data_IF_370998196441
#
_entry.id   IF_370998196441
#
_cell.length_a   1.000
_cell.length_b   1.000
_cell.length_c   1.000
_cell.angle_alpha   90.00
_cell.angle_beta   90.00
_cell.angle_gamma   90.00
#
_symmetry.space_group_name_H-M   'P 1'
#
loop_
_entity.id
_entity.type
_entity.pdbx_description
1 polymer ?
#
# COMPACT_ATOMS: atom_id res chain seq x y z
N UNK A 1 -2.99 -16.98 3.87
CA UNK A 1 -2.34 -17.50 3.07
C UNK A 1 -1.03 -18.39 3.46
N UNK A 2 -0.66 -18.58 4.15
CA UNK A 2 0.99 -18.69 4.56
C UNK A 2 0.38 -20.41 5.25
N UNK A 3 -0.41 -20.73 5.21
CA UNK A 3 -1.23 -22.20 5.66
C UNK A 3 -1.47 -23.02 4.34
N UNK A 4 -1.28 -22.31 3.70
CA UNK A 4 -1.77 -22.59 2.34
C UNK A 4 -0.17 -22.62 0.94
N UNK A 5 1.04 -22.42 1.94
CA UNK A 5 2.27 -22.13 1.46
C UNK A 5 2.67 -21.29 0.80
N UNK A 6 1.99 -19.81 1.34
CA UNK A 6 3.00 -18.90 1.05
C UNK A 6 3.64 -18.65 1.73
N UNK A 7 4.58 -17.97 1.12
CA UNK A 7 5.98 -17.62 2.30
C UNK A 7 6.60 -16.53 1.38
N UNK A 8 6.96 -15.42 2.34
CA UNK A 8 7.13 -14.31 2.15
C UNK A 8 8.39 -14.01 2.79
N UNK A 9 10.39 -13.61 2.10
CA UNK A 9 11.00 -13.78 2.43
C UNK A 9 11.47 -11.58 2.54
N UNK A 10 11.43 -11.37 3.70
CA UNK A 10 11.39 -9.90 3.71
C UNK A 10 12.76 -9.25 3.07
N UNK A 11 12.92 -8.32 2.83
CA UNK A 11 14.07 -7.96 1.60
C UNK A 11 14.94 -6.87 2.55
N UNK A 12 16.40 -7.60 2.81
CA UNK A 12 17.02 -7.20 3.81
C UNK A 12 18.62 -6.92 2.76
N UNK A 13 19.47 -6.21 2.53
CA UNK A 13 19.01 -4.48 2.47
C UNK A 13 17.73 -4.07 2.02
N UNK A 14 17.49 -2.94 2.67
CA UNK A 14 16.35 -2.14 2.24
C UNK A 14 16.69 -1.47 0.78
N UNK A 15 17.51 -0.93 0.85
CA UNK A 15 18.02 -0.33 -1.10
C UNK A 15 19.40 -0.38 -0.88
N UNK A 16 19.81 -0.23 -2.40
CA UNK A 16 20.87 -0.12 -2.36
C UNK A 16 21.37 0.90 -3.55
N UNK A 17 21.92 1.63 -3.58
CA UNK A 17 21.92 2.99 -4.73
C UNK A 17 22.98 3.28 -4.78
N UNK A 18 23.96 2.91 -6.08
CA UNK A 18 24.76 2.96 -6.69
C UNK A 18 25.16 4.31 -7.21
N UNK A 19 26.64 4.82 -6.77
CA UNK A 19 26.94 5.98 -7.62
C UNK A 19 27.59 6.25 -8.88
N UNK A 20 27.68 7.08 -9.73
CA UNK A 20 28.61 7.27 -10.71
C UNK A 20 30.40 7.04 -10.49
N UNK A 21 30.56 7.42 -8.86
CA UNK A 21 31.80 7.66 -8.74
C UNK A 21 32.25 6.63 -7.79
N UNK A 22 31.44 5.57 -7.96
CA UNK A 22 31.55 4.13 -7.10
C UNK A 22 31.08 3.85 -5.90
N UNK A 23 30.82 4.81 -5.01
CA UNK A 23 30.34 5.42 -3.89
C UNK A 23 29.10 4.10 -4.31
N UNK A 24 28.55 3.82 -2.74
CA UNK A 24 27.04 3.70 -2.76
C UNK A 24 26.26 3.83 -1.58
N UNK A 25 25.04 4.03 -1.63
CA UNK A 25 24.36 4.35 -0.09
C UNK A 25 23.85 2.95 0.03
N UNK A 26 23.63 1.98 1.28
CA UNK A 26 23.08 0.91 1.62
C UNK A 26 22.23 1.19 2.97
N UNK A 27 21.15 1.19 2.96
CA UNK A 27 19.55 1.35 3.72
C UNK A 27 19.20 0.18 4.19
N UNK A 28 18.80 -0.33 5.34
CA UNK A 28 18.51 -1.45 6.08
C UNK A 28 17.64 -1.52 7.52
N UNK A 29 17.32 -2.84 8.02
CA UNK A 29 16.57 -2.19 9.14
C UNK A 29 17.71 -2.26 10.14
N UNK A 30 18.41 -1.72 10.48
CA UNK A 30 18.96 -1.18 11.18
C UNK A 30 19.68 0.08 11.43
N UNK A 31 19.09 0.59 12.17
CA UNK A 31 19.40 2.37 12.63
C UNK A 31 20.55 3.12 12.59
N UNK A 32 21.56 2.14 13.01
CA UNK A 32 22.89 2.82 13.45
C UNK A 32 23.35 2.55 12.12
N UNK A 33 23.55 1.37 11.32
CA UNK A 33 23.77 1.46 10.07
C UNK A 33 23.35 2.20 8.77
N UNK A 34 22.13 2.60 9.11
CA UNK A 34 21.29 3.68 8.14
C UNK A 34 22.46 4.66 8.40
N UNK A 35 22.53 5.54 9.97
CA UNK A 35 22.84 6.50 10.31
C UNK A 35 24.59 6.76 9.32
N UNK A 36 25.44 5.50 9.72
CA UNK A 36 27.08 5.20 8.89
C UNK A 36 26.97 5.33 7.84
N UNK A 37 25.91 4.68 6.67
CA UNK A 37 26.16 4.85 5.96
C UNK A 37 25.40 6.48 5.13
N UNK A 38 24.67 6.64 5.46
CA UNK A 38 23.95 8.50 5.31
C UNK A 38 25.52 9.23 5.61
N UNK A 39 26.22 8.93 7.12
CA UNK A 39 27.31 9.76 7.11
C UNK A 39 28.18 9.86 6.71
N UNK A 40 28.21 8.50 5.15
CA UNK A 40 29.48 9.00 4.22
C UNK A 40 29.14 9.86 3.46
N UNK A 41 27.93 10.39 3.01
CA UNK A 41 27.62 11.37 1.94
C UNK A 41 27.30 12.40 3.10
N UNK A 42 26.91 12.71 3.89
CA UNK A 42 26.27 13.99 4.67
C UNK A 42 26.31 13.69 6.25
N UNK A 43 26.71 14.47 7.27
CA UNK A 43 26.67 14.23 8.86
C UNK A 43 25.37 14.36 9.50
N UNK A 44 25.25 15.38 8.59
CA UNK A 44 24.20 16.50 8.53
C UNK A 44 22.88 15.31 8.52
N UNK A 45 22.52 14.91 7.42
CA UNK A 45 21.84 14.33 7.08
C UNK A 45 21.37 12.77 7.92
N UNK A 46 22.48 12.45 8.60
CA UNK A 46 22.75 11.26 9.19
C UNK A 46 22.09 11.87 10.99
N UNK A 47 22.49 12.89 11.44
CA UNK A 47 21.47 13.57 12.53
C UNK A 47 20.08 13.51 12.30
N UNK A 48 19.76 14.14 10.84
CA UNK A 48 18.13 14.42 10.78
C UNK A 48 17.15 12.98 10.58
N UNK A 49 17.97 11.76 9.73
CA UNK A 49 17.28 10.63 9.35
C UNK A 49 16.28 10.25 10.60
N UNK A 50 16.72 10.00 11.68
CA UNK A 50 16.13 9.25 13.00
C UNK A 50 14.64 10.50 12.71
N UNK A 51 14.78 11.81 12.96
CA UNK A 51 13.86 12.26 13.41
C UNK A 51 12.70 12.52 12.34
N UNK A 52 13.03 11.99 10.88
CA UNK A 52 12.66 12.15 9.90
C UNK A 52 11.73 11.18 9.67
N UNK A 53 12.15 9.98 10.15
CA UNK A 53 11.48 8.18 10.41
C UNK A 53 10.54 8.12 11.74
N UNK A 54 10.83 9.17 12.85
CA UNK A 54 9.78 8.99 13.15
C UNK A 54 8.76 10.07 13.24
N UNK A 55 8.87 11.17 12.26
CA UNK A 55 7.66 11.97 11.82
C UNK A 55 6.72 10.99 10.76
N UNK A 56 7.50 10.68 10.06
CA UNK A 56 6.62 9.55 8.87
C UNK A 56 5.65 8.40 9.92
N UNK A 57 6.89 7.87 10.71
CA UNK A 57 6.29 6.71 11.58
C UNK A 57 4.55 7.26 12.15
N UNK A 58 4.65 8.62 12.70
CA UNK A 58 3.84 9.26 13.65
C UNK A 58 2.64 9.75 12.73
N UNK A 59 3.21 10.18 11.22
CA UNK A 59 1.62 10.02 10.17
C UNK A 59 0.86 8.75 9.66
N UNK A 60 1.95 7.69 9.46
CA UNK A 60 1.16 6.49 9.44
C UNK A 60 0.27 6.33 10.13
N UNK A 61 0.23 6.69 11.63
CA UNK A 61 -0.59 6.10 12.75
C UNK A 61 -1.64 7.33 12.58
N UNK A 62 -1.61 8.15 11.80
CA UNK A 62 -2.50 8.90 11.73
C UNK A 62 -3.94 8.58 10.73
N UNK A 63 -3.07 8.25 9.77
CA UNK A 63 -3.75 7.34 8.44
C UNK A 63 -4.50 5.73 8.83
N UNK A 64 -3.99 5.10 9.64
CA UNK A 64 -4.50 3.91 10.14
C UNK A 64 -5.48 3.91 9.85
N UNK A 65 -6.16 4.64 10.96
CA UNK A 65 -7.56 4.82 11.43
C UNK A 65 -8.74 5.08 9.99
N UNK A 66 -7.90 5.85 9.26
CA UNK A 66 -8.85 6.31 7.96
C UNK A 66 -8.48 5.65 6.83
N UNK A 67 -7.69 4.53 6.81
CA UNK A 67 -7.62 3.54 5.35
C UNK A 67 -8.09 2.39 5.71
N UNK A 68 -7.97 1.99 7.02
CA UNK A 68 -9.33 0.48 7.31
C UNK A 68 -10.46 0.72 8.12
N UNK A 69 -10.88 2.22 8.15
CA UNK A 69 -11.92 2.34 8.00
C UNK A 69 -13.10 2.80 6.89
N UNK A 70 -14.56 1.70 6.86
CA UNK A 70 -15.36 2.48 5.71
C UNK A 70 -15.59 3.48 5.16
N UNK A 71 -15.45 4.31 4.43
CA UNK A 71 -16.01 5.79 4.21
C UNK A 71 -17.05 5.98 4.15
N UNK A 72 -17.16 6.74 5.13
CA UNK A 72 -18.32 7.44 5.80
C UNK A 72 -19.85 7.68 4.89
N UNK A 73 -18.88 8.64 3.43
CA UNK A 73 -19.83 9.10 2.48
C UNK A 73 -20.74 7.79 1.70
N UNK A 74 -20.31 6.98 1.81
CA UNK A 74 -20.60 6.50 0.73
C UNK A 74 -21.53 5.30 0.48
N UNK A 75 -22.54 4.94 1.65
CA UNK A 75 -23.84 4.43 2.00
C UNK A 75 -24.82 4.93 1.09
N UNK A 76 -24.96 4.68 -0.05
CA UNK A 76 -26.01 5.36 -0.97
C UNK A 76 -27.38 4.36 -0.35
N UNK A 77 -27.96 5.04 0.56
CA UNK A 77 -29.39 4.26 1.19
C UNK A 77 -30.26 4.16 0.45
N UNK A 78 -30.79 4.24 -1.02
CA UNK A 78 -31.80 4.61 -1.79
C UNK A 78 -33.14 3.68 -1.41
N UNK A 79 -32.99 2.66 -0.26
CA UNK A 79 -33.75 1.18 -0.33
C UNK A 79 -33.59 0.62 0.66
N UNK A 80 -33.07 1.83 2.09
CA UNK A 80 -32.44 1.05 3.24
C UNK A 80 -33.85 1.49 4.39
N UNK A 81 -33.97 0.85 5.24
CA UNK A 81 -34.98 0.61 6.27
C UNK A 81 -34.27 1.46 7.15
N UNK A 82 -35.34 2.53 8.31
CA UNK A 82 -35.34 2.87 9.07
C UNK A 82 -33.84 2.63 10.11
N UNK A 83 -34.28 1.36 10.59
CA UNK A 83 -32.89 1.02 11.26
C UNK A 83 -31.53 0.79 10.83
N UNK A 84 -32.12 0.66 9.01
CA UNK A 84 -30.54 0.84 8.45
C UNK A 84 -29.57 2.49 8.33
N UNK A 85 -30.80 3.38 8.58
CA UNK A 85 -30.51 4.82 9.04
C UNK A 85 -29.81 5.13 10.25
N UNK A 86 -30.89 4.40 11.43
CA UNK A 86 -29.92 4.71 12.12
C UNK A 86 -29.02 3.97 12.77
N UNK A 87 -28.55 3.02 11.75
CA UNK A 87 -26.77 2.40 12.32
C UNK A 87 -26.40 3.27 11.40
N UNK A 88 -26.45 3.82 10.25
CA UNK A 88 -25.50 4.66 9.44
C UNK A 88 -25.03 5.88 10.18
N UNK A 89 -25.96 6.57 10.84
CA UNK A 89 -26.12 8.31 11.43
C UNK A 89 -24.94 7.45 12.92
N UNK A 90 -25.09 6.45 13.61
CA UNK A 90 -24.32 6.03 14.78
C UNK A 90 -23.07 5.84 13.99
N UNK A 91 -22.42 4.58 12.48
CA UNK A 91 -21.29 4.31 12.36
C UNK A 91 -20.32 5.85 12.17
N UNK A 92 -21.36 6.88 11.24
CA UNK A 92 -20.80 7.92 11.09
C UNK A 92 -20.27 8.83 12.11
N UNK A 93 -21.30 9.23 13.46
CA UNK A 93 -21.21 9.63 14.13
C UNK A 93 -19.59 9.39 14.92
N UNK A 94 -19.64 7.95 15.33
CA UNK A 94 -18.22 7.00 15.32
C UNK A 94 -17.20 7.16 14.71
N UNK A 95 -17.36 7.23 13.70
CA UNK A 95 -16.45 8.11 12.87
C UNK A 95 -15.66 9.18 12.80
N UNK A 96 -16.77 10.05 12.68
CA UNK A 96 -15.71 11.54 12.60
C UNK A 96 -15.51 11.96 14.21
N UNK A 97 -16.00 11.47 15.35
CA UNK A 97 -15.81 11.69 16.85
C UNK A 97 -14.18 10.91 17.01
N UNK A 98 -14.09 9.81 16.82
CA UNK A 98 -12.66 9.05 16.38
C UNK A 98 -11.74 9.92 15.85
N UNK A 99 -11.96 10.45 14.40
CA UNK A 99 -11.40 11.22 13.28
C UNK A 99 -11.00 12.60 14.22
N UNK A 100 -11.81 13.73 14.75
CA UNK A 100 -11.52 14.51 15.71
C UNK A 100 -10.89 14.38 16.99
N UNK A 101 -11.03 13.07 17.87
CA UNK A 101 -9.86 12.60 18.86
C UNK A 101 -8.51 12.44 18.10
N UNK A 102 -8.47 11.65 16.84
CA UNK A 102 -7.00 11.65 16.39
C UNK A 102 -6.47 12.84 16.28
N UNK A 103 -7.12 13.67 15.29
CA UNK A 103 -6.42 15.24 14.93
C UNK A 103 -6.27 16.33 16.59
N UNK A 104 -6.93 15.99 17.27
CA UNK A 104 -6.51 17.04 18.55
C UNK A 104 -5.10 16.55 19.10
N UNK A 105 -5.51 15.01 19.25
CA UNK A 105 -4.37 14.74 20.51
C UNK A 105 -2.78 14.33 19.60
N UNK A 106 -2.95 15.07 18.06
CA UNK A 106 -1.71 15.16 17.12
C UNK A 106 -0.78 16.42 17.30
N UNK A 107 -2.17 17.85 18.06
CA UNK A 107 -1.65 18.91 18.05
C UNK A 107 -1.76 19.28 16.15
N UNK A 108 -2.07 21.07 16.39
CA UNK A 108 -2.04 21.59 15.39
C UNK A 108 -0.89 21.50 14.26
N UNK A 109 0.54 21.81 14.86
CA UNK A 109 1.50 21.87 14.00
C UNK A 109 1.79 20.83 13.27
N UNK A 110 1.71 19.52 14.23
CA UNK A 110 1.60 18.22 13.23
C UNK A 110 0.82 18.40 12.26
N UNK A 111 -0.44 18.44 12.44
CA UNK A 111 -1.25 18.51 11.39
C UNK A 111 -1.15 19.43 10.09
N UNK A 112 -0.81 20.38 10.43
CA UNK A 112 -0.10 21.21 9.32
C UNK A 112 1.11 20.45 8.75
N UNK A 113 1.62 19.85 8.87
CA UNK A 113 3.10 19.40 8.66
C UNK A 113 2.47 18.29 8.00
N UNK A 114 1.94 16.91 8.42
CA UNK A 114 0.70 16.23 7.99
C UNK A 114 0.17 16.38 6.48
N UNK A 115 -0.59 17.53 6.39
CA UNK A 115 -1.55 17.75 5.47
C UNK A 115 -0.04 18.47 4.09
N UNK A 116 1.14 19.27 4.38
CA UNK A 116 2.02 19.23 3.95
C UNK A 116 2.33 18.65 3.38
N UNK A 117 3.08 17.47 3.68
CA UNK A 117 3.25 15.88 3.05
C UNK A 117 2.71 15.30 2.17
N UNK A 118 1.36 15.29 2.40
CA UNK A 118 0.50 14.77 1.67
C UNK A 118 0.10 15.54 0.39
N UNK A 119 0.04 16.73 0.32
CA UNK A 119 -0.13 17.67 -0.37
C UNK A 119 0.97 17.99 -1.92
N UNK A 120 1.97 18.25 -1.18
CA UNK A 120 3.22 18.92 -1.77
C UNK A 120 3.70 17.75 -2.80
N UNK A 121 4.71 18.20 -3.40
CA UNK A 121 5.40 17.49 -4.20
C UNK A 121 6.97 16.73 -3.03
N UNK A 122 7.03 14.87 -3.50
CA UNK A 122 7.84 15.00 -2.48
C UNK A 122 9.73 15.22 -2.60
N UNK A 123 9.84 16.06 -3.56
CA UNK A 123 10.90 16.87 -4.12
C UNK A 123 11.67 17.77 -2.92
N UNK A 124 10.07 18.99 -2.54
CA UNK A 124 10.04 19.81 -1.40
C UNK A 124 10.08 18.81 -0.30
N UNK A 125 9.97 18.34 0.33
CA UNK A 125 9.61 17.73 1.78
C UNK A 125 11.21 17.27 1.97
N UNK A 126 11.88 16.20 0.81
CA UNK A 126 13.04 15.59 0.80
C UNK A 126 13.73 16.95 0.72
N UNK A 127 13.78 17.94 -0.19
CA UNK A 127 14.69 18.70 0.10
C UNK A 127 14.84 20.03 1.39
N UNK A 128 13.42 19.75 2.39
CA UNK A 128 13.42 20.65 3.37
C UNK A 128 13.96 19.87 4.77
N UNK A 129 14.11 18.26 4.58
CA UNK A 129 15.19 17.55 5.23
C UNK A 129 16.58 17.16 5.21
N UNK A 130 16.73 17.25 3.79
CA UNK A 130 18.23 16.64 3.54
C UNK A 130 19.06 17.16 2.74
N UNK A 131 20.43 17.59 2.63
CA UNK A 131 20.89 18.39 2.13
C UNK A 131 21.94 16.88 0.78
N UNK A 132 21.70 16.14 0.98
CA UNK A 132 22.64 15.11 0.34
C UNK A 132 21.79 14.67 -0.58
N UNK A 133 22.17 14.87 -2.43
CA UNK A 133 21.47 14.15 -3.44
C UNK A 133 20.95 12.66 -3.75
N UNK A 134 22.23 11.76 -3.13
CA UNK A 134 22.01 10.23 -2.55
C UNK A 134 20.83 9.90 -1.82
N UNK A 135 20.82 10.53 -1.21
CA UNK A 135 19.70 9.77 0.01
C UNK A 135 18.31 10.09 -0.42
N UNK A 136 18.36 11.68 -0.66
CA UNK A 136 17.07 12.62 -1.36
C UNK A 136 16.54 11.62 -2.65
N UNK A 137 17.66 10.93 -3.83
CA UNK A 137 16.99 10.25 -4.63
C UNK A 137 16.73 8.67 -4.28
N UNK A 138 17.24 8.17 -3.17
CA UNK A 138 16.78 6.81 -2.59
C UNK A 138 15.63 6.84 -1.86
N UNK A 139 15.37 8.11 -1.09
CA UNK A 139 13.74 8.24 -0.81
C UNK A 139 13.20 8.85 -1.77
N UNK A 140 13.39 9.36 -2.71
CA UNK A 140 12.34 9.39 -3.85
C UNK A 140 11.87 8.61 -4.23
N UNK A 141 12.21 7.25 -4.59
CA UNK A 141 12.19 6.04 -4.95
C UNK A 141 10.61 5.67 -4.50
N UNK A 142 10.56 5.86 -3.12
CA UNK A 142 9.26 5.77 -2.71
C UNK A 142 7.80 6.39 -2.72
N UNK A 143 8.14 7.52 -3.61
CA UNK A 143 7.49 8.66 -3.74
C UNK A 143 6.90 8.35 -5.23
N UNK A 144 7.44 7.69 -6.09
CA UNK A 144 7.08 6.92 -7.33
C UNK A 144 6.79 6.00 -7.93
N UNK A 145 7.21 4.72 -6.79
CA UNK A 145 6.74 3.60 -6.89
C UNK A 145 5.31 3.18 -7.49
N UNK A 146 5.00 2.62 -8.53
CA UNK A 146 3.38 2.19 -9.01
C UNK A 146 2.79 3.62 -9.36
N UNK A 147 3.34 4.19 -9.37
CA UNK A 147 2.40 5.92 -10.45
C UNK A 147 3.03 6.60 -11.44
N UNK A 148 2.26 7.22 -12.36
CA UNK A 148 2.76 7.63 -13.68
C UNK A 148 3.34 9.47 -13.54
N UNK A 149 3.25 9.81 -12.05
CA UNK A 149 3.97 11.06 -11.41
C UNK A 149 5.24 11.40 -10.98
N UNK A 150 5.91 12.01 -11.42
CA UNK A 150 7.41 12.21 -10.78
C UNK A 150 7.84 12.84 -9.22
N UNK A 151 8.67 13.04 -9.12
CA UNK A 151 8.92 13.61 -7.70
C UNK A 151 8.60 15.15 -7.54
N UNK A 152 7.79 16.02 -8.27
CA UNK A 152 7.26 17.40 -8.53
C UNK A 152 6.33 17.69 -8.46
N UNK A 153 5.63 16.24 -8.54
CA UNK A 153 4.18 16.39 -8.83
C UNK A 153 3.60 17.03 -7.50
N UNK A 154 2.64 17.27 -7.23
CA UNK A 154 1.98 17.65 -5.81
C UNK A 154 1.13 16.53 -5.96
N UNK A 155 1.34 15.83 -4.54
CA UNK A 155 0.68 14.86 -3.69
C UNK A 155 1.82 13.58 -3.85
N UNK A 156 2.43 13.87 -4.80
CA UNK A 156 3.83 12.71 -4.85
C UNK A 156 4.35 12.87 -3.43
N UNK A 157 4.35 12.97 -1.88
CA UNK A 157 4.21 13.39 -0.58
C UNK A 157 3.57 12.42 -0.20
N UNK A 158 2.56 12.16 -0.87
CA UNK A 158 1.42 10.78 0.01
C UNK A 158 1.91 9.42 -0.98
N UNK A 159 2.34 9.57 -1.72
CA UNK A 159 2.40 7.82 -2.56
C UNK A 159 3.75 7.61 -1.40
N UNK A 160 4.90 8.56 -1.53
CA UNK A 160 6.10 8.63 -0.06
C UNK A 160 5.51 7.70 1.11
N UNK A 161 4.72 8.52 1.62
CA UNK A 161 3.97 8.01 3.11
C UNK A 161 3.18 6.87 2.98
N UNK A 162 2.96 6.58 1.45
CA UNK A 162 1.97 5.22 1.07
C UNK A 162 2.62 4.05 0.99
N UNK A 163 4.51 3.66 0.54
CA UNK A 163 5.08 2.91 0.83
C UNK A 163 5.54 2.76 2.21
N UNK A 164 5.36 3.72 2.96
CA UNK A 164 5.97 3.51 4.20
C UNK A 164 4.85 2.93 5.32
N UNK A 165 3.72 3.56 5.08
CA UNK A 165 2.38 2.39 5.43
C UNK A 165 2.10 1.13 4.96
N UNK A 166 2.62 0.41 4.28
CA UNK A 166 2.22 -0.74 3.95
C UNK A 166 3.11 -2.00 4.91
N UNK A 167 2.67 -2.81 4.96
CA UNK A 167 3.17 -3.85 6.13
C UNK A 167 3.22 -5.02 5.46
N UNK A 168 4.11 -5.72 5.98
CA UNK A 168 4.96 -7.18 5.30
C UNK A 168 5.24 -8.02 6.64
N UNK A 169 4.41 -8.85 7.18
CA UNK A 169 4.85 -10.28 8.23
C UNK A 169 4.41 -9.14 9.36
N UNK A 170 3.57 -8.29 9.65
CA UNK A 170 3.33 -7.56 11.00
C UNK A 170 4.15 -6.71 10.96
N UNK A 171 5.37 -5.98 10.40
CA UNK A 171 6.53 -5.19 9.69
C UNK A 171 6.02 -3.92 9.07
N UNK A 172 6.12 -2.63 9.58
CA UNK A 172 5.79 -1.42 8.84
C UNK A 172 6.90 -1.06 7.51
N UNK A 173 6.74 -0.54 6.74
CA UNK A 173 7.80 -0.60 5.52
C UNK A 173 8.45 -1.38 4.61
N UNK A 174 8.35 -2.67 5.49
CA UNK A 174 9.10 -3.95 4.90
C UNK A 174 8.54 -4.31 3.63
N UNK A 175 9.03 -4.34 2.80
CA UNK A 175 8.97 -5.02 1.70
C UNK A 175 9.45 -6.73 1.26
N UNK A 176 9.01 -7.83 0.87
CA UNK A 176 9.24 -8.87 0.70
C UNK A 176 9.02 -9.52 -0.94
N UNK A 177 9.52 -10.68 -1.15
CA UNK A 177 9.78 -11.68 -2.44
C UNK A 177 9.03 -12.24 -2.15
N UNK A 178 8.47 -13.14 -2.59
CA UNK A 178 7.61 -13.97 -2.55
C UNK A 178 8.64 -15.62 -3.07
N UNK A 179 8.48 -16.49 -2.34
CA UNK A 179 9.47 -17.89 -2.38
C UNK A 179 8.60 -18.37 -3.84
N UNK A 180 9.38 -19.04 -4.65
CA UNK A 180 9.09 -19.81 -5.76
C UNK A 180 8.23 -18.48 -6.70
N UNK A 181 8.57 -17.18 -6.56
CA UNK A 181 8.01 -16.09 -7.08
C UNK A 181 6.37 -15.73 -6.98
N UNK A 182 5.64 -14.49 -7.63
CA UNK A 182 4.74 -14.39 -7.80
C UNK A 182 3.57 -15.43 -8.10
N UNK A 183 4.02 -16.36 -8.78
CA UNK A 183 2.69 -17.64 -9.29
C UNK A 183 2.43 -18.42 -7.81
N UNK A 184 3.61 -18.26 -6.82
CA UNK A 184 3.15 -18.97 -5.39
C UNK A 184 2.04 -18.18 -4.97
N UNK A 185 1.95 -16.62 -5.32
CA UNK A 185 0.47 -16.24 -4.38
C UNK A 185 -0.78 -16.44 -5.42
N UNK A 186 -1.12 -16.57 -6.65
CA UNK A 186 -2.07 -17.30 -7.48
C UNK A 186 -2.11 -18.96 -6.88
N UNK A 187 -1.17 -19.68 -6.77
CA UNK A 187 -1.57 -20.76 -6.08
C UNK A 187 -1.63 -21.23 -4.31
N UNK A 188 -1.36 -19.80 -3.68
CA UNK A 188 -1.92 -20.20 -2.20
C UNK A 188 -3.37 -19.61 -2.16
N UNK A 189 -3.94 -18.82 -2.85
CA UNK A 189 -4.87 -18.16 -3.24
C UNK A 189 -5.92 -19.38 -4.20
N UNK A 190 -5.43 -20.41 -4.71
CA UNK A 190 -5.83 -21.13 -5.03
C UNK A 190 -6.60 -22.43 -4.31
N UNK A 191 -5.12 -22.67 -3.51
CA UNK A 191 -5.53 -23.41 -2.84
C UNK A 191 -6.51 -23.38 -1.08
N UNK A 192 -6.50 -22.19 -1.40
CA UNK A 192 -7.53 -21.84 0.30
C UNK A 192 -9.24 -21.65 -0.27
N UNK A 193 -9.25 -21.25 -1.55
CA UNK A 193 -10.67 -21.79 -2.47
C UNK A 193 -11.44 -23.00 -2.44
N UNK A 194 -9.96 -23.63 -3.35
CA UNK A 194 -10.35 -25.27 -3.02
C UNK A 194 -10.74 -25.80 -1.89
N UNK A 195 -9.87 -25.68 -0.62
CA UNK A 195 -10.32 -25.81 0.66
C UNK A 195 -11.85 -25.40 1.23
N UNK A 196 -11.97 -24.14 0.83
CA UNK A 196 -13.47 -23.39 0.79
C UNK A 196 -14.63 -24.19 0.41
N UNK A 197 -14.19 -25.07 -0.54
CA UNK A 197 -15.35 -25.75 -1.65
C UNK A 197 -15.82 -24.97 -3.05
N UNK A 198 -14.47 -24.15 -3.54
CA UNK A 198 -14.72 -23.64 -4.65
C UNK A 198 -13.96 -24.56 -5.82
N UNK A 199 -15.05 -24.81 -7.02
CA UNK A 199 -14.51 -25.52 -7.70
C UNK A 199 -13.38 -24.36 -9.11
N UNK A 200 -11.93 -24.79 -9.43
CA UNK A 200 -11.68 -24.12 -10.18
C UNK A 200 -11.65 -24.74 -11.64
N UNK A 201 -12.01 -23.88 -12.68
CA UNK A 201 -12.07 -24.86 -13.89
C UNK A 201 -10.87 -23.83 -14.55
N UNK A 202 -10.31 -24.39 -15.35
CA UNK A 202 -9.04 -23.86 -15.98
C UNK A 202 -9.23 -24.54 -17.94
N UNK A 203 -8.36 -23.72 -18.92
CA UNK A 203 -8.74 -23.51 -20.01
C UNK A 203 -10.06 -23.54 -20.36
N UNK A 204 -11.22 -22.68 -19.58
CA UNK A 204 -12.58 -22.18 -20.06
C UNK A 204 -13.10 -21.35 -20.35
N UNK A 205 -12.51 -21.10 -22.31
CA UNK A 205 -13.21 -19.48 -22.29
C UNK A 205 -14.59 -19.30 -22.03
N UNK A 206 -14.75 -18.20 -21.48
CA UNK A 206 -16.16 -17.59 -21.36
C UNK A 206 -16.95 -16.67 -23.13
N UNK A 207 -17.99 -17.54 -23.35
CA UNK A 207 -18.37 -17.06 -24.61
C UNK A 207 -18.97 -16.22 -24.56
N UNK A 208 -19.94 -15.47 -23.53
CA UNK A 208 -20.90 -14.65 -23.32
C UNK A 208 -21.54 -14.38 -21.77
N UNK A 209 -21.41 -13.28 -21.61
CA UNK A 209 -21.96 -12.84 -20.11
C UNK A 209 -23.46 -13.11 -20.30
N UNK A 210 -24.46 -13.43 -19.38
CA UNK A 210 -25.75 -13.79 -19.61
C UNK A 210 -26.15 -12.82 -18.91
N UNK A 211 -27.15 -11.72 -19.35
CA UNK A 211 -27.54 -10.78 -18.61
C UNK A 211 -29.06 -10.68 -18.63
N UNK A 212 -30.18 -10.66 -17.70
CA UNK A 212 -31.60 -10.39 -17.77
C UNK A 212 -31.97 -9.12 -18.31
N UNK A 213 -32.50 -9.42 -19.40
CA UNK A 213 -33.09 -7.88 -20.32
C UNK A 213 -33.88 -7.39 -19.56
N UNK A 214 -34.53 -7.34 -18.30
CA UNK A 214 -35.70 -6.60 -17.70
C UNK A 214 -35.00 -5.90 -16.45
N UNK A 215 -33.85 -6.85 -15.41
CA UNK A 215 -33.72 -6.33 -14.59
C UNK A 215 -32.00 -5.88 -15.11
N UNK A 216 -31.16 -6.07 -16.11
CA UNK A 216 -29.95 -5.48 -16.22
C UNK A 216 -28.96 -6.48 -15.62
N UNK A 217 -29.25 -7.94 -14.53
CA UNK A 217 -28.21 -8.00 -13.79
C UNK A 217 -27.44 -9.76 -14.78
N UNK A 218 -26.34 -9.77 -14.08
CA UNK A 218 -25.90 -11.12 -14.67
C UNK A 218 -26.25 -11.93 -13.66
N UNK A 219 -26.70 -13.03 -14.27
CA UNK A 219 -27.22 -14.51 -14.09
C UNK A 219 -26.13 -15.58 -14.12
N UNK A 220 -25.04 -15.09 -15.05
CA UNK A 220 -23.85 -16.14 -15.26
C UNK A 220 -23.43 -16.00 -16.39
N UNK A 221 -22.59 -16.98 -17.21
CA UNK A 221 -21.32 -17.02 -18.30
C UNK A 221 -21.28 -18.36 -19.02
N UNK A 222 -21.89 -18.47 -20.38
CA UNK A 222 -22.15 -19.53 -20.68
C UNK A 222 -20.08 -19.90 -21.42
N UNK A 223 -19.77 -20.91 -21.49
CA UNK A 223 -18.18 -21.05 -22.36
C UNK A 223 -18.28 -21.57 -23.70
N UNK A 224 -17.18 -21.40 -24.08
CA UNK A 224 -16.83 -21.44 -25.51
C UNK A 224 -17.12 -22.99 -25.75
N UNK A 225 -17.35 -23.43 -26.85
CA UNK A 225 -17.26 -25.25 -27.54
C UNK A 225 -15.44 -24.91 -27.62
N UNK A 226 -14.43 -25.54 -27.01
CA UNK A 226 -13.13 -26.17 -27.06
C UNK A 226 -13.50 -26.74 -28.13
N UNK A 227 -13.26 -26.68 -29.77
CA UNK A 227 -12.65 -27.65 -30.68
C UNK A 227 -11.36 -27.83 -30.33
N UNK A 228 -11.16 -29.62 -29.84
CA UNK A 228 -9.81 -30.21 -29.80
C UNK A 228 -9.59 -30.34 -28.30
N UNK A 229 -9.48 -31.68 -28.12
CA UNK A 229 -9.20 -32.70 -28.73
C UNK A 229 -10.34 -33.77 -28.58
N UNK A 230 -10.88 -34.73 -29.48
CA UNK A 230 -9.56 -35.82 -30.02
C UNK A 230 -9.48 -36.58 -29.22
N UNK A 231 -10.19 -38.14 -29.09
CA UNK A 231 -9.55 -39.28 -28.30
C UNK A 231 -8.61 -39.61 -27.75
N UNK A 232 -8.79 -40.44 -26.82
CA UNK A 232 -8.01 -41.95 -26.94
C UNK A 232 -8.78 -43.21 -25.63
N UNK A 233 -9.39 -44.19 -26.19
CA UNK A 233 -10.07 -45.12 -25.27
C UNK A 233 -10.63 -44.84 -24.15
#
# INVERSE_FOLDING_TARGET
LERHGLKLLPRSPSSFTPCLDGRYLLLGPEAELNRSEIGKFSKKDAEAYPRYEEQLEKFCKLMDFVIDSPPPELRQLYHASMVDRMKDKVDKSVFWSKLLGIVMQQGQKDMVNFFDLLLSPASKILNNWFEGDVLKATLATDAVIGTMAGVNTPGSGYVLLHHIMGETGGQRGVWAYVEGGMGSVSSAISKAALEAGVQIVTNAEVSQVMVDENTGKVQGVSLGLISKCMCTV
#
